data_IF_838833767156
#
_entry.id   IF_838833767156
#
_cell.length_a   1.000
_cell.length_b   1.000
_cell.length_c   1.000
_cell.angle_alpha   90.00
_cell.angle_beta   90.00
_cell.angle_gamma   90.00
#
_symmetry.space_group_name_H-M   'P 1'
#
loop_
_entity.id
_entity.type
_entity.pdbx_description
1 polymer ?
#
# COMPACT_ATOMS: atom_id res chain seq x y z
N UNK A 1 4.25 -21.62 -48.64
CA UNK A 1 5.43 -21.21 -47.94
C UNK A 1 6.46 -20.58 -48.90
N UNK A 2 6.26 -19.12 -49.53
CA UNK A 2 7.20 -18.45 -50.79
C UNK A 2 7.48 -16.98 -50.00
N UNK A 3 7.11 -16.65 -48.60
CA UNK A 3 7.56 -15.10 -48.01
C UNK A 3 8.79 -15.14 -46.73
N UNK A 4 9.67 -16.24 -46.85
CA UNK A 4 10.88 -16.09 -45.94
C UNK A 4 11.58 -16.03 -46.16
N UNK A 5 12.14 -16.06 -47.98
CA UNK A 5 13.57 -15.79 -49.06
C UNK A 5 13.78 -14.57 -49.27
N UNK A 6 12.76 -13.55 -49.46
CA UNK A 6 12.31 -12.28 -49.83
C UNK A 6 13.41 -11.46 -48.96
N UNK A 7 13.21 -11.43 -47.78
CA UNK A 7 13.46 -10.84 -46.54
C UNK A 7 14.66 -10.96 -46.20
N UNK A 8 15.32 -12.14 -46.45
CA UNK A 8 16.92 -12.78 -45.61
C UNK A 8 17.90 -11.92 -47.14
N UNK A 9 17.20 -12.26 -48.06
CA UNK A 9 17.68 -10.68 -49.78
C UNK A 9 17.80 -9.56 -49.15
N UNK A 10 16.95 -8.90 -48.54
CA UNK A 10 16.97 -8.02 -48.17
C UNK A 10 17.93 -7.05 -47.17
N UNK A 11 18.24 -7.91 -46.30
CA UNK A 11 19.06 -8.27 -45.42
C UNK A 11 20.51 -7.78 -45.29
N UNK A 12 20.89 -8.43 -46.37
CA UNK A 12 22.24 -8.86 -46.93
C UNK A 12 22.82 -7.89 -47.89
N UNK A 13 22.06 -7.10 -48.65
CA UNK A 13 22.31 -6.05 -49.29
C UNK A 13 23.02 -5.05 -48.58
N UNK A 14 22.06 -5.01 -47.61
CA UNK A 14 22.14 -4.06 -46.26
C UNK A 14 23.31 -3.48 -45.61
N UNK A 15 24.14 -4.70 -45.75
CA UNK A 15 25.66 -5.01 -44.93
C UNK A 15 26.53 -4.94 -46.02
N UNK A 16 26.35 -4.88 -46.98
CA UNK A 16 27.63 -4.94 -47.93
C UNK A 16 27.76 -2.85 -48.32
N UNK A 17 26.57 -2.28 -48.07
CA UNK A 17 26.88 -0.82 -48.70
C UNK A 17 27.27 0.36 -47.97
N UNK A 18 27.36 -0.40 -46.84
CA UNK A 18 28.10 0.53 -45.97
C UNK A 18 29.73 0.49 -45.12
N UNK A 19 30.80 -0.36 -46.30
CA UNK A 19 31.73 -0.20 -45.49
C UNK A 19 32.44 1.00 -46.89
N UNK A 20 32.63 1.96 -45.96
CA UNK A 20 32.58 3.44 -46.83
C UNK A 20 34.27 3.07 -45.84
N UNK A 21 35.57 3.18 -46.78
CA UNK A 21 36.86 3.46 -46.23
C UNK A 21 36.66 4.82 -46.06
N UNK A 22 37.01 4.95 -44.95
CA UNK A 22 37.60 6.66 -44.39
C UNK A 22 38.84 6.55 -43.54
N UNK A 23 39.40 7.36 -43.14
CA UNK A 23 41.26 7.16 -43.42
C UNK A 23 40.90 7.10 -41.64
N UNK A 24 42.43 6.67 -41.24
CA UNK A 24 43.14 7.10 -39.98
C UNK A 24 43.14 8.07 -39.50
N UNK A 25 42.08 8.45 -38.78
CA UNK A 25 42.64 9.96 -37.65
C UNK A 25 42.51 9.44 -36.46
N UNK A 26 43.48 9.16 -35.90
CA UNK A 26 44.16 8.92 -34.51
C UNK A 26 43.01 10.24 -33.63
N UNK A 27 42.38 9.71 -33.36
CA UNK A 27 41.40 10.93 -32.19
C UNK A 27 41.20 9.65 -31.11
N UNK A 28 41.66 10.38 -29.85
CA UNK A 28 41.24 10.00 -28.87
C UNK A 28 39.69 9.74 -28.38
N UNK A 29 39.20 8.71 -28.65
CA UNK A 29 37.53 8.10 -28.05
C UNK A 29 37.50 8.58 -26.44
N UNK A 30 37.04 9.94 -26.63
CA UNK A 30 37.11 9.73 -25.18
C UNK A 30 35.16 9.61 -24.86
N UNK A 31 35.40 8.76 -24.14
CA UNK A 31 33.74 8.09 -23.52
C UNK A 31 32.98 9.16 -23.86
N UNK A 32 31.24 8.59 -24.32
CA UNK A 32 30.51 9.64 -24.31
C UNK A 32 30.29 10.02 -22.57
N UNK A 33 30.06 11.54 -22.74
CA UNK A 33 29.68 12.26 -21.29
C UNK A 33 28.78 11.29 -20.24
N UNK A 34 28.88 10.96 -19.21
CA UNK A 34 27.50 10.48 -18.45
C UNK A 34 26.45 11.25 -18.36
N UNK A 35 25.27 10.82 -19.52
CA UNK A 35 24.13 11.39 -19.37
C UNK A 35 23.18 11.79 -18.25
N UNK A 36 23.93 13.53 -17.87
CA UNK A 36 22.94 13.54 -16.54
C UNK A 36 21.32 14.12 -16.80
N UNK A 37 20.92 12.80 -15.38
CA UNK A 37 19.41 13.13 -15.71
C UNK A 37 19.19 14.06 -14.83
N UNK A 38 18.90 15.86 -14.93
CA UNK A 38 18.51 16.44 -14.54
C UNK A 38 16.99 16.60 -13.85
N UNK A 39 16.71 16.01 -12.70
CA UNK A 39 15.48 16.24 -12.37
C UNK A 39 15.07 17.65 -11.88
N UNK A 40 14.28 18.41 -12.77
CA UNK A 40 13.50 19.49 -11.73
C UNK A 40 12.96 19.48 -10.35
N UNK A 41 13.75 20.14 -9.13
CA UNK A 41 13.57 20.31 -8.26
C UNK A 41 12.24 20.76 -8.05
N UNK A 42 11.05 20.17 -7.79
CA UNK A 42 9.95 20.95 -7.36
C UNK A 42 9.31 20.88 -6.41
N UNK A 43 9.44 21.95 -5.78
CA UNK A 43 9.13 21.97 -4.34
C UNK A 43 7.50 22.37 -3.80
N UNK A 44 7.14 20.50 -3.74
CA UNK A 44 6.00 19.90 -2.96
C UNK A 44 6.28 19.67 -1.57
N UNK A 45 5.32 19.98 -0.70
CA UNK A 45 5.36 19.33 0.61
C UNK A 45 4.67 17.83 0.50
N UNK A 46 4.98 16.82 0.56
CA UNK A 46 5.21 15.14 0.61
C UNK A 46 4.56 15.31 2.16
N UNK A 47 3.64 14.83 2.32
CA UNK A 47 2.93 14.57 3.58
C UNK A 47 3.26 13.50 4.24
N UNK A 48 4.24 12.88 5.52
CA UNK A 48 4.91 12.13 5.80
C UNK A 48 3.88 11.61 6.97
N UNK A 49 3.26 9.92 6.72
CA UNK A 49 2.46 9.54 7.51
C UNK A 49 3.17 8.89 8.54
N UNK A 50 2.81 9.02 10.08
CA UNK A 50 4.09 8.61 10.99
C UNK A 50 2.81 7.33 11.74
N UNK A 51 3.45 6.15 11.29
CA UNK A 51 2.54 4.90 11.78
C UNK A 51 2.16 5.17 13.31
N UNK A 52 1.27 4.92 13.80
CA UNK A 52 0.69 4.81 15.51
C UNK A 52 -0.24 3.36 15.24
N UNK A 53 0.12 3.49 16.49
CA UNK A 53 -1.06 1.71 17.32
C UNK A 53 -1.59 2.57 18.66
N UNK A 54 -2.92 3.15 18.86
CA UNK A 54 -3.24 3.43 20.17
C UNK A 54 -4.46 2.18 19.91
N UNK A 55 -4.64 2.22 21.23
CA UNK A 55 -6.49 1.63 21.58
C UNK A 55 -7.49 2.58 21.53
N UNK A 56 -8.53 1.66 20.88
CA UNK A 56 -9.68 2.56 20.70
C UNK A 56 -10.73 2.55 21.70
N UNK A 57 -10.82 3.70 22.94
CA UNK A 57 -12.01 3.97 24.26
C UNK A 57 -13.05 4.08 23.39
N UNK A 58 -13.84 4.01 24.01
CA UNK A 58 -15.66 4.52 23.95
C UNK A 58 -15.28 5.80 24.34
N UNK A 59 -15.90 6.90 23.70
CA UNK A 59 -16.16 8.24 24.66
C UNK A 59 -17.14 8.62 26.12
N UNK A 60 -17.65 7.06 26.32
CA UNK A 60 -18.60 6.68 27.70
C UNK A 60 -18.11 5.67 27.60
N UNK A 61 -17.87 5.27 29.31
CA UNK A 61 -17.81 3.68 29.62
C UNK A 61 -19.00 4.29 30.91
N UNK A 62 -19.55 2.77 31.18
CA UNK A 62 -20.82 3.35 32.29
C UNK A 62 -20.53 1.39 32.95
N UNK A 63 -20.05 1.11 34.06
CA UNK A 63 -19.98 0.55 35.18
C UNK A 63 -21.52 -0.02 35.86
N UNK A 64 -22.37 -1.15 35.20
CA UNK A 64 -23.12 -1.51 35.98
C UNK A 64 -23.22 -2.17 37.18
N UNK A 65 -24.04 -1.68 38.42
CA UNK A 65 -23.43 -2.48 39.62
C UNK A 65 -24.71 -3.16 40.53
N UNK A 66 -25.17 -4.04 40.61
CA UNK A 66 -26.27 -4.22 41.74
C UNK A 66 -26.19 -3.72 43.38
N UNK A 67 -27.04 -2.99 44.05
CA UNK A 67 -26.45 -2.24 45.15
C UNK A 67 -26.73 -2.78 46.28
N UNK A 68 -26.69 -3.79 46.43
CA UNK A 68 -27.57 -5.35 47.58
C UNK A 68 -26.55 -6.35 47.05
N UNK A 69 -26.03 -6.90 48.56
CA UNK A 69 -25.88 -8.05 48.36
C UNK A 69 -26.25 -9.15 47.52
N UNK A 70 -26.16 -9.92 46.83
CA UNK A 70 -27.28 -10.22 45.83
C UNK A 70 -26.09 -11.05 45.03
N UNK A 71 -27.35 -12.44 44.90
CA UNK A 71 -26.49 -14.09 44.12
C UNK A 71 -27.52 -13.69 42.54
N UNK A 72 -25.86 -13.40 41.80
CA UNK A 72 -26.33 -13.40 40.10
C UNK A 72 -27.46 -14.35 39.55
N UNK A 73 -28.47 -14.77 39.20
CA UNK A 73 -29.25 -15.68 38.74
C UNK A 73 -29.48 -15.72 36.95
N UNK A 74 -29.44 -14.77 36.55
CA UNK A 74 -28.97 -15.31 35.19
C UNK A 74 -28.73 -13.55 34.58
N UNK A 75 -28.20 -13.89 33.43
CA UNK A 75 -27.83 -12.63 32.30
C UNK A 75 -29.02 -12.75 31.08
N UNK A 76 -29.15 -11.80 30.61
CA UNK A 76 -30.16 -11.79 28.85
C UNK A 76 -29.76 -11.13 27.86
N UNK A 77 -28.32 -10.34 28.56
CA UNK A 77 -28.06 -9.79 27.24
C UNK A 77 -26.46 -10.05 27.12
N UNK A 78 -26.22 -10.38 25.37
CA UNK A 78 -24.82 -11.11 25.33
C UNK A 78 -24.19 -9.54 24.91
N UNK A 79 -22.86 -10.00 24.51
CA UNK A 79 -21.53 -8.70 24.73
C UNK A 79 -22.38 -8.20 22.91
N UNK A 80 -22.14 -7.14 22.88
CA UNK A 80 -22.22 -6.24 21.27
C UNK A 80 -23.95 -6.28 21.37
N UNK A 81 -24.71 -6.37 22.54
CA UNK A 81 -26.19 -5.91 21.94
C UNK A 81 -26.53 -4.45 22.83
N UNK A 82 -27.42 -4.01 21.53
CA UNK A 82 -27.58 -2.75 21.68
C UNK A 82 -28.88 -2.68 22.89
N UNK A 83 -28.70 -1.81 23.97
CA UNK A 83 -29.26 -1.80 24.63
C UNK A 83 -30.14 -0.19 25.00
N UNK A 84 -31.96 -0.44 25.28
CA UNK A 84 -32.28 0.97 25.51
C UNK A 84 -32.08 1.10 26.99
N UNK A 85 -32.35 2.59 27.19
CA UNK A 85 -32.73 3.02 28.81
C UNK A 85 -33.63 2.19 29.42
N UNK A 86 -33.47 1.81 30.51
CA UNK A 86 -34.43 1.13 31.46
C UNK A 86 -34.68 -0.60 31.00
N UNK A 87 -34.30 -1.04 29.83
CA UNK A 87 -33.80 -2.58 29.52
C UNK A 87 -33.49 -3.09 30.71
N UNK A 88 -34.08 -4.57 30.88
CA UNK A 88 -33.81 -5.06 31.91
C UNK A 88 -32.60 -6.48 30.72
N UNK A 89 -31.84 -6.39 31.86
CA UNK A 89 -30.36 -6.89 31.92
C UNK A 89 -29.78 -8.07 32.13
N UNK A 90 -30.03 -7.99 33.57
CA UNK A 90 -30.09 -9.31 34.63
C UNK A 90 -30.79 -9.59 35.63
N UNK A 91 -30.80 -10.69 36.37
CA UNK A 91 -31.97 -11.00 37.50
C UNK A 91 -30.96 -11.36 38.47
N UNK A 92 -31.27 -10.73 39.89
CA UNK A 92 -30.46 -11.17 40.86
C UNK A 92 -31.25 -11.23 42.11
N UNK A 93 -31.19 -12.54 42.87
CA UNK A 93 -31.87 -12.73 44.62
C UNK A 93 -31.04 -12.08 45.31
N UNK A 94 -31.55 -11.05 46.04
CA UNK A 94 -31.01 -10.32 47.04
C UNK A 94 -31.20 -10.97 48.29
N UNK A 95 -29.88 -11.42 48.93
CA UNK A 95 -29.53 -12.44 50.11
C UNK A 95 -29.53 -11.37 51.59
N UNK A 96 -30.49 -11.25 52.29
CA UNK A 96 -30.67 -10.52 53.71
C UNK A 96 -29.36 -11.46 54.66
#
# INVERSE_FOLDING_TARGET
MKRFWFVAFLITLSALAGCGKDEEKTGKVSSPAPQSLTVPLVNRTLPVRIPFRTMLEPWQKIDVSIPKKAVLIGVMIEEGTAVAKDDLIATALIVS
#
